data_IF_507787816442
#
_entry.id   IF_507787816442
#
_cell.length_a   1.000
_cell.length_b   1.000
_cell.length_c   1.000
_cell.angle_alpha   90.00
_cell.angle_beta   90.00
_cell.angle_gamma   90.00
#
_symmetry.space_group_name_H-M   'P 1'
#
loop_
_entity.id
_entity.type
_entity.pdbx_description
1 polymer ?
#
# COMPACT_ATOMS: atom_id res chain seq x y z
N UNK A 1 -26.16 -9.17 -27.27
CA UNK A 1 -25.30 -9.89 -26.27
C UNK A 1 -24.34 -9.00 -26.56
N UNK A 2 -23.93 -8.28 -26.22
CA UNK A 2 -22.22 -7.81 -26.01
C UNK A 2 -21.44 -8.46 -25.57
N UNK A 3 -20.38 -9.59 -25.95
CA UNK A 3 -19.45 -10.69 -25.23
C UNK A 3 -18.61 -8.98 -25.48
N UNK A 4 -18.31 -9.16 -23.59
CA UNK A 4 -17.96 -8.28 -22.77
C UNK A 4 -16.44 -8.23 -22.94
N UNK A 5 -15.44 -7.21 -23.53
CA UNK A 5 -14.13 -7.42 -24.40
C UNK A 5 -13.19 -7.65 -22.76
N UNK A 6 -12.33 -8.61 -23.65
CA UNK A 6 -11.57 -9.49 -21.99
C UNK A 6 -10.29 -8.58 -21.99
N UNK A 7 -10.65 -7.74 -20.98
CA UNK A 7 -9.35 -7.12 -20.56
C UNK A 7 -8.19 -7.82 -20.16
N UNK A 8 -6.80 -7.67 -20.89
CA UNK A 8 -6.31 -8.19 -20.40
C UNK A 8 -5.27 -7.06 -19.57
N UNK A 9 -5.80 -7.44 -18.22
CA UNK A 9 -5.19 -6.73 -17.17
C UNK A 9 -4.09 -6.53 -16.86
N UNK A 10 -2.88 -7.48 -17.44
CA UNK A 10 -1.72 -7.40 -16.97
C UNK A 10 -0.82 -6.69 -17.67
N UNK A 11 -1.21 -6.19 -19.27
CA UNK A 11 -0.91 -5.34 -19.93
C UNK A 11 -1.33 -3.51 -19.98
N UNK A 12 -2.05 -3.79 -19.27
CA UNK A 12 -3.03 -2.12 -18.88
C UNK A 12 -2.67 -1.79 -17.35
N UNK A 13 -2.44 -2.63 -16.62
CA UNK A 13 -2.23 -2.09 -15.11
C UNK A 13 -1.40 -3.81 -14.77
N UNK A 14 0.10 -3.60 -14.84
CA UNK A 14 1.44 -4.48 -14.66
C UNK A 14 1.62 -4.26 -12.69
N UNK A 15 2.17 -5.22 -12.66
CA UNK A 15 2.44 -5.31 -10.90
C UNK A 15 3.79 -4.21 -10.84
N UNK A 16 4.28 -3.34 -9.64
CA UNK A 16 4.59 -2.39 -9.52
C UNK A 16 5.82 -2.95 -9.07
N UNK A 17 7.08 -2.69 -9.40
CA UNK A 17 8.26 -2.78 -8.88
C UNK A 17 9.33 -1.98 -8.29
N UNK A 18 9.73 -2.22 -7.09
CA UNK A 18 10.57 -0.95 -6.55
C UNK A 18 12.31 -1.11 -6.98
N UNK A 19 12.34 -0.15 -7.88
CA UNK A 19 13.74 -0.51 -8.69
C UNK A 19 15.21 -0.20 -7.57
N UNK A 20 15.11 0.38 -6.32
CA UNK A 20 16.07 0.22 -4.98
C UNK A 20 15.47 0.28 -3.93
N UNK A 21 16.41 -0.38 -2.75
CA UNK A 21 16.05 -0.43 -1.14
C UNK A 21 15.41 1.60 -1.35
N UNK A 22 16.15 2.04 -1.68
CA UNK A 22 15.88 3.61 -1.14
C UNK A 22 14.48 4.09 -1.94
N UNK A 23 14.06 3.60 -2.63
CA UNK A 23 12.46 3.50 -2.95
C UNK A 23 11.37 2.93 -2.23
N UNK A 24 11.94 1.35 -1.72
CA UNK A 24 11.20 0.83 -0.49
C UNK A 24 10.91 1.91 0.63
N UNK A 25 12.28 2.17 0.75
CA UNK A 25 12.59 2.99 2.19
C UNK A 25 11.48 4.39 2.55
N UNK A 26 11.79 4.88 1.29
CA UNK A 26 11.43 6.11 1.01
C UNK A 26 9.33 6.07 1.08
N UNK A 27 8.96 4.62 0.41
CA UNK A 27 7.67 4.15 0.55
C UNK A 27 6.94 3.50 1.79
N UNK A 28 7.81 3.15 2.73
CA UNK A 28 7.75 2.55 4.35
C UNK A 28 7.45 3.96 4.80
N UNK A 29 8.48 5.26 5.05
CA UNK A 29 8.13 6.64 5.46
C UNK A 29 6.48 6.70 4.78
N UNK A 30 6.68 7.22 3.74
CA UNK A 30 5.00 7.45 3.05
C UNK A 30 3.67 6.83 3.73
N UNK A 31 4.23 5.81 4.31
CA UNK A 31 3.27 4.44 4.70
C UNK A 31 2.96 5.02 6.17
N UNK A 32 4.04 4.86 7.01
CA UNK A 32 4.05 5.45 8.43
C UNK A 32 3.22 7.01 8.75
N UNK A 33 3.87 8.00 7.52
CA UNK A 33 3.50 9.09 7.53
C UNK A 33 1.37 9.79 7.05
N UNK A 34 1.26 8.42 6.37
CA UNK A 34 -0.19 8.16 5.84
C UNK A 34 -0.64 8.14 6.98
N UNK A 35 -0.03 6.84 7.56
CA UNK A 35 -0.51 6.34 9.26
C UNK A 35 -0.64 7.10 10.40
N UNK A 36 0.10 8.03 10.52
CA UNK A 36 0.15 8.59 11.47
C UNK A 36 -1.19 9.89 11.44
N UNK A 37 -1.09 10.35 10.44
CA UNK A 37 -2.24 11.24 10.22
C UNK A 37 -3.61 10.90 10.37
N UNK A 38 -3.96 9.61 9.51
CA UNK A 38 -4.92 8.85 9.61
C UNK A 38 -5.32 8.55 10.79
N UNK A 39 -4.36 8.16 12.14
CA UNK A 39 -4.62 8.00 13.16
C UNK A 39 -5.40 9.33 14.79
N UNK A 40 -4.32 10.73 14.13
CA UNK A 40 -4.57 12.03 14.15
C UNK A 40 -6.10 12.15 14.01
N UNK A 41 -6.57 11.79 12.98
CA UNK A 41 -7.88 12.19 12.68
C UNK A 41 -8.68 11.32 13.65
N UNK A 42 -8.55 10.26 14.53
CA UNK A 42 -9.52 9.49 14.78
C UNK A 42 -9.56 9.99 16.04
N UNK A 43 -9.06 10.74 17.01
CA UNK A 43 -9.49 11.21 18.09
C UNK A 43 -8.32 10.02 19.33
N UNK A 44 -7.72 8.97 19.10
CA UNK A 44 -7.13 8.34 19.65
C UNK A 44 -5.01 8.97 19.89
N UNK A 45 -5.52 8.79 21.00
CA UNK A 45 -3.56 9.76 21.11
C UNK A 45 -3.10 8.23 21.77
N UNK A 46 -1.83 7.61 21.05
CA UNK A 46 -0.81 7.10 21.36
C UNK A 46 0.36 7.20 21.49
N UNK A 47 0.99 8.27 21.64
CA UNK A 47 2.15 8.65 21.60
C UNK A 47 2.78 7.61 22.43
N UNK A 48 3.61 7.13 21.94
CA UNK A 48 5.04 6.64 22.59
C UNK A 48 5.83 7.18 23.51
N UNK A 49 6.52 6.49 24.81
CA UNK A 49 7.19 7.40 25.06
C UNK A 49 8.83 7.59 24.80
N UNK A 50 8.93 6.73 23.82
CA UNK A 50 10.46 7.50 22.77
C UNK A 50 9.70 6.88 21.26
N UNK A 51 9.51 8.06 21.06
CA UNK A 51 8.87 8.45 19.23
C UNK A 51 9.79 7.67 18.54
N UNK A 52 11.09 8.27 18.42
CA UNK A 52 12.15 7.91 17.24
C UNK A 52 12.71 6.47 17.20
N UNK A 53 12.40 5.92 18.19
CA UNK A 53 12.70 4.09 17.98
C UNK A 53 11.01 3.48 17.83
N UNK A 54 9.81 4.52 18.07
CA UNK A 54 8.85 3.46 17.61
C UNK A 54 8.49 3.56 16.62
N UNK A 55 9.01 4.79 16.03
CA UNK A 55 8.97 4.82 14.05
C UNK A 55 10.00 3.95 13.59
N UNK A 56 11.16 3.78 13.68
CA UNK A 56 12.17 3.06 13.46
C UNK A 56 11.69 1.23 13.78
N UNK A 57 10.93 0.86 14.65
CA UNK A 57 10.57 -0.46 14.73
C UNK A 57 9.59 -1.11 13.65
N UNK A 58 8.47 0.70 13.48
CA UNK A 58 7.48 0.72 12.28
C UNK A 58 8.00 0.49 10.80
N UNK A 59 8.51 1.38 10.52
CA UNK A 59 9.48 1.27 9.65
C UNK A 59 10.00 -0.37 9.20
N UNK A 60 10.92 -0.76 9.87
CA UNK A 60 11.46 -2.39 9.77
C UNK A 60 9.95 -3.36 9.62
N UNK A 61 9.41 -3.30 10.64
CA UNK A 61 7.66 -3.94 9.98
C UNK A 61 7.23 -3.77 8.70
N UNK A 62 6.63 -2.27 8.52
CA UNK A 62 6.38 -1.96 7.34
C UNK A 62 7.23 -2.58 5.81
N UNK A 63 8.75 -2.23 5.90
CA UNK A 63 9.38 -2.54 5.02
C UNK A 63 9.64 -4.38 4.80
N UNK A 64 9.26 -4.89 5.66
CA UNK A 64 9.06 -6.30 5.83
C UNK A 64 8.05 -6.83 4.88
N UNK A 65 6.54 -6.14 5.11
CA UNK A 65 5.63 -6.88 4.18
C UNK A 65 6.29 -6.05 2.91
N UNK A 66 6.63 -5.12 2.67
CA UNK A 66 6.52 -4.46 0.83
C UNK A 66 7.79 -5.21 0.60
N UNK A 67 8.98 -5.41 0.87
CA UNK A 67 9.72 -5.90 0.34
C UNK A 67 9.59 -7.64 -0.65
N UNK A 68 8.96 -8.76 -0.24
CA UNK A 68 8.39 -9.37 -0.50
C UNK A 68 7.11 -9.55 -2.15
N UNK A 69 6.55 -8.10 -1.32
CA UNK A 69 5.39 -7.47 -2.73
C UNK A 69 6.41 -6.93 -3.83
N UNK A 70 6.60 -6.07 -3.73
CA UNK A 70 7.40 -5.36 -4.80
C UNK A 70 9.11 -5.53 -5.23
N UNK A 71 9.96 -5.94 -4.55
CA UNK A 71 10.93 -6.55 -4.80
C UNK A 71 11.53 -7.48 -5.77
N UNK A 72 12.74 -7.04 -6.44
CA UNK A 72 12.73 -8.70 -7.21
C UNK A 72 13.61 -9.63 -6.23
N UNK A 73 12.82 -10.42 -5.97
CA UNK A 73 13.25 -11.90 -4.95
C UNK A 73 13.91 -13.22 -5.88
N UNK A 74 15.21 -13.39 -5.86
CA UNK A 74 15.84 -14.51 -6.71
C UNK A 74 15.73 -14.61 -7.79
N UNK A 75 15.95 -13.00 -8.19
CA UNK A 75 16.10 -12.99 -9.77
C UNK A 75 14.35 -12.54 -10.32
N UNK A 76 12.84 -12.63 -9.50
CA UNK A 76 11.97 -13.13 -9.96
C UNK A 76 11.32 -11.82 -9.49
N UNK A 77 11.43 -10.96 -11.11
CA UNK A 77 10.21 -9.58 -10.47
C UNK A 77 8.79 -9.85 -10.33
N UNK A 78 8.03 -8.66 -9.53
CA UNK A 78 6.58 -9.19 -9.33
C UNK A 78 5.76 -9.40 -10.75
N UNK A 79 6.08 -8.88 -11.69
CA UNK A 79 5.23 -9.37 -12.66
C UNK A 79 5.67 -10.98 -13.23
N UNK A 80 6.37 -11.63 -12.89
CA UNK A 80 6.16 -13.10 -12.68
C UNK A 80 5.28 -13.51 -11.27
N UNK A 81 5.44 -13.07 -10.72
CA UNK A 81 4.72 -13.73 -9.23
C UNK A 81 3.09 -13.13 -8.82
N UNK A 82 2.74 -12.12 -9.47
CA UNK A 82 1.38 -11.48 -9.77
C UNK A 82 0.84 -11.13 -11.55
N UNK A 83 -0.58 -11.80 -10.86
CA UNK A 83 -0.97 -11.63 -12.92
C UNK A 83 -0.89 -10.59 -13.02
N UNK A 84 -1.64 -9.09 -12.18
CA UNK A 84 -1.69 -7.52 -12.40
C UNK A 84 -1.43 -7.27 -11.06
N UNK A 85 -1.49 -5.40 -10.78
CA UNK A 85 -1.95 -4.81 -9.75
C UNK A 85 -2.58 -5.26 -8.90
N UNK A 86 -3.59 -5.40 -9.41
CA UNK A 86 -4.78 -5.92 -8.49
C UNK A 86 -4.56 -6.81 -7.07
N UNK A 87 -4.14 -7.94 -7.96
CA UNK A 87 -3.23 -9.33 -7.62
C UNK A 87 -2.39 -8.27 -6.21
N UNK A 88 -1.52 -7.99 -6.85
CA UNK A 88 0.07 -7.73 -5.82
C UNK A 88 -0.77 -6.65 -4.85
N UNK A 89 -2.02 -5.81 -5.00
CA UNK A 89 -2.10 -4.91 -4.17
C UNK A 89 -3.12 -5.61 -3.32
N UNK A 90 -4.07 -6.47 -3.63
CA UNK A 90 -4.57 -6.75 -2.95
C UNK A 90 -3.79 -8.15 -1.72
N UNK A 91 -2.43 -8.20 -1.78
CA UNK A 91 -1.45 -9.16 -1.03
C UNK A 91 -0.49 -8.05 -0.35
N UNK A 92 -0.71 -7.04 -0.55
CA UNK A 92 -0.24 -5.99 0.13
C UNK A 92 -1.26 -5.35 1.02
N UNK A 93 -2.64 -5.58 0.82
CA UNK A 93 -3.75 -5.04 1.60
C UNK A 93 -3.85 -6.18 2.92
N UNK A 94 -3.45 -7.76 2.69
CA UNK A 94 -3.61 -8.49 3.25
C UNK A 94 -2.64 -8.59 4.41
N UNK A 95 -1.29 -8.10 4.21
CA UNK A 95 -0.61 -8.12 5.07
C UNK A 95 -0.37 -6.69 5.80
N UNK A 96 -0.18 -5.85 4.81
CA UNK A 96 -0.64 -3.94 5.70
C UNK A 96 -1.91 -3.88 7.20
N UNK A 97 -2.73 -5.00 6.63
CA UNK A 97 -3.65 -5.08 7.68
C UNK A 97 -4.45 -5.82 8.67
N UNK A 98 -3.36 -7.06 8.36
CA UNK A 98 -3.36 -8.22 8.79
C UNK A 98 -2.26 -8.36 9.66
N UNK A 99 -1.39 -7.52 9.62
CA UNK A 99 0.08 -8.37 10.83
C UNK A 99 -0.17 -7.24 11.73
N UNK A 100 -1.15 -6.15 11.70
CA UNK A 100 -1.52 -5.08 13.20
C UNK A 100 0.12 -4.83 13.03
N UNK A 101 0.85 -3.97 12.36
CA UNK A 101 1.77 -3.02 12.67
C UNK A 101 1.51 -2.18 13.45
N UNK A 102 0.50 -1.51 13.14
CA UNK A 102 -0.40 -0.35 14.66
C UNK A 102 -1.37 -1.37 15.58
N UNK A 103 -0.96 -0.08 16.56
CA UNK A 103 -1.97 -0.70 17.63
C UNK A 103 -3.38 -0.49 17.16
N UNK A 104 -3.80 0.40 16.35
CA UNK A 104 -4.58 0.77 15.27
C UNK A 104 -5.00 1.46 14.51
N UNK A 105 -5.92 1.38 13.24
CA UNK A 105 -5.82 2.09 12.14
C UNK A 105 -5.27 1.56 10.71
N UNK A 106 -4.66 0.35 11.28
CA UNK A 106 -4.14 -0.76 10.16
C UNK A 106 -5.05 -0.36 9.08
N UNK A 107 -6.38 -1.04 9.08
CA UNK A 107 -7.21 -0.99 8.07
C UNK A 107 -7.94 0.22 7.20
N UNK A 108 -7.62 1.24 7.82
CA UNK A 108 -8.05 3.05 7.12
C UNK A 108 -6.42 3.01 6.62
N UNK A 109 -5.70 2.63 7.28
CA UNK A 109 -4.15 3.09 6.40
C UNK A 109 -3.94 2.44 5.43
N UNK A 110 -4.31 1.04 4.96
CA UNK A 110 -4.10 -0.17 4.04
C UNK A 110 -4.58 0.58 3.04
N UNK A 111 -6.37 0.57 3.16
CA UNK A 111 -7.28 1.38 2.40
C UNK A 111 -6.59 2.53 1.64
N UNK A 112 -5.76 3.29 2.46
CA UNK A 112 -5.71 4.61 1.73
C UNK A 112 -4.24 4.36 0.89
N UNK A 113 -3.75 3.57 0.94
CA UNK A 113 -2.02 3.23 0.62
C UNK A 113 -2.47 2.20 -0.54
N UNK A 114 -3.79 1.28 -0.12
CA UNK A 114 -3.96 -0.02 -1.75
C UNK A 114 -4.79 1.55 -2.91
N UNK A 115 -5.94 2.62 -2.20
CA UNK A 115 -6.21 3.37 -3.19
C UNK A 115 -4.96 4.47 -4.39
N UNK A 116 -4.22 5.18 -2.81
CA UNK A 116 -2.66 5.56 -3.75
C UNK A 116 -2.40 5.26 -5.05
N UNK A 117 -1.89 3.56 -4.54
CA UNK A 117 -1.22 2.73 -5.41
C UNK A 117 -2.16 2.73 -6.74
N UNK A 118 -3.38 2.43 -6.56
CA UNK A 118 -4.55 2.40 -7.81
C UNK A 118 -3.98 3.43 -8.64
N UNK A 119 -4.44 4.89 -7.92
CA UNK A 119 -4.41 5.69 -8.38
C UNK A 119 -2.70 6.53 -9.25
N UNK A 120 -1.80 6.32 -8.85
CA UNK A 120 -0.09 6.04 -8.92
C UNK A 120 0.00 5.77 -10.30
N UNK A 121 -1.23 4.15 -10.75
CA UNK A 121 -1.14 3.81 -11.80
C UNK A 121 -2.09 3.96 -12.86
N UNK A 122 -2.72 5.19 -12.38
CA UNK A 122 -3.33 5.73 -13.28
C UNK A 122 -5.13 4.72 -13.64
N UNK A 123 -5.58 4.12 -12.23
CA UNK A 123 -6.42 3.71 -12.06
C UNK A 123 -7.51 4.81 -11.11
N UNK A 124 -8.21 4.80 -11.96
CA UNK A 124 -9.30 5.68 -11.23
C UNK A 124 -10.62 4.90 -10.72
N UNK A 125 -11.00 5.18 -9.20
CA UNK A 125 -11.92 4.64 -9.06
C UNK A 125 -13.34 5.59 -9.19
N UNK A 126 -14.52 4.78 -10.57
CA UNK A 126 -15.57 5.89 -10.86
C UNK A 126 -16.45 5.87 -9.88
N UNK A 127 -17.75 6.90 -9.21
CA UNK A 127 -18.91 6.63 -8.85
C UNK A 127 -18.62 6.70 -7.48
N UNK A 128 -16.82 6.99 -7.00
CA UNK A 128 -17.14 7.44 -5.67
C UNK A 128 -17.36 9.12 -5.94
N UNK A 129 -18.08 9.81 -5.09
CA UNK A 129 -18.27 11.17 -4.44
C UNK A 129 -16.92 11.81 -4.38
N UNK A 130 -16.24 12.61 -5.22
CA UNK A 130 -15.27 13.25 -4.05
C UNK A 130 -15.63 14.28 -3.45
N UNK A 131 -15.49 14.20 -2.25
CA UNK A 131 -16.25 15.01 -1.17
C UNK A 131 -15.04 16.12 -1.09
N UNK A 132 -15.07 16.82 -1.92
CA UNK A 132 -14.28 17.81 -2.06
C UNK A 132 -15.37 19.38 -2.30
N UNK A 133 -16.85 18.93 -2.08
CA UNK A 133 -17.86 19.90 -2.06
C UNK A 133 -18.29 20.43 -0.32
N UNK A 134 -17.35 21.01 0.32
CA UNK A 134 -17.81 21.93 1.51
C UNK A 134 -16.93 23.23 1.76
#
# INVERSE_FOLDING_TARGET
MMEGEHIDWRSVAPPIVFESQAVMEAFAEMVYDIHTKTVQHAGFDLSPTDEDRYKQEKLEQIESVLYPIFSIIYGQPPSERYADIFEQIGRLAEHLAGDHIFPDGNKRTTMQISLGLLNLADIRLVGIPDTDDT
#
